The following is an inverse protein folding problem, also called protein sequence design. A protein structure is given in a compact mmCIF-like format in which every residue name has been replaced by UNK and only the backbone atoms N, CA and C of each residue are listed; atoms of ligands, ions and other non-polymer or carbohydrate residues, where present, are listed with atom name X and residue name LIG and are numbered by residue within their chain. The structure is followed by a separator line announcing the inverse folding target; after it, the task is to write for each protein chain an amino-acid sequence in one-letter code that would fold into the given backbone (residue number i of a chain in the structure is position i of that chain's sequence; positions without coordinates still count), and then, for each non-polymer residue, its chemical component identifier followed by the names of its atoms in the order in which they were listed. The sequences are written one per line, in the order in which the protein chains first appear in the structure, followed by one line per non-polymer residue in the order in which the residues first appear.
data_IF_748171916357
#
_entry.id   IF_748171916357
#
_cell.length_a   1.000
_cell.length_b   1.000
_cell.length_c   1.000
_cell.angle_alpha   90.00
_cell.angle_beta   90.00
_cell.angle_gamma   90.00
#
_symmetry.space_group_name_H-M   'P 1'
#
loop_
_entity.id
_entity.type
_entity.pdbx_description
1 polymer ?
#
# COMPACT_ATOMS: atom_id res chain seq x y z
N UNK A 1 9.12 -6.50 -27.50
CA UNK A 1 8.39 -5.30 -27.16
C UNK A 1 8.97 -4.68 -26.32
N UNK A 2 9.25 -3.69 -26.02
CA UNK A 2 10.60 -3.38 -24.58
C UNK A 2 9.36 -1.69 -24.17
N UNK A 3 8.16 -1.85 -24.05
CA UNK A 3 7.47 -0.66 -23.61
C UNK A 3 7.04 -1.39 -22.34
N UNK A 4 7.12 -0.54 -20.97
CA UNK A 4 6.44 -0.95 -19.59
C UNK A 4 5.15 -0.64 -19.52
N UNK A 5 4.56 -1.56 -18.95
CA UNK A 5 3.07 -1.90 -18.74
C UNK A 5 2.89 -1.64 -17.12
N UNK A 6 2.56 -0.87 -16.46
CA UNK A 6 2.13 -0.51 -15.34
C UNK A 6 0.40 -1.57 -15.30
N UNK A 7 1.37 -1.72 -13.18
CA UNK A 7 -0.09 -2.66 -12.62
C UNK A 7 -0.71 -2.17 -11.55
N UNK A 8 -1.41 -2.80 -11.56
CA UNK A 8 -3.15 -2.02 -10.39
C UNK A 8 -3.63 -2.98 -9.58
N UNK A 9 -2.99 -3.85 -8.88
CA UNK A 9 -3.58 -4.92 -7.86
C UNK A 9 -4.92 -3.88 -7.52
N UNK A 10 -6.44 -5.37 -6.69
CA UNK A 10 -7.29 -4.33 -6.81
C UNK A 10 -8.26 -5.32 -5.80
N UNK A 11 -8.77 -5.34 -4.67
CA UNK A 11 -9.43 -5.81 -4.00
C UNK A 11 -8.93 -6.46 -2.99
N UNK A 12 -9.46 -6.66 -1.93
CA UNK A 12 -8.99 -7.00 -0.70
C UNK A 12 -7.86 -6.49 0.06
N UNK A 13 -7.03 -5.58 -0.73
CA UNK A 13 -5.83 -5.10 0.18
C UNK A 13 -6.52 -4.26 1.20
N UNK A 14 -6.50 -4.61 2.35
CA UNK A 14 -7.17 -3.38 3.15
C UNK A 14 -5.87 -3.65 4.33
N UNK A 15 -4.85 -3.95 4.71
CA UNK A 15 -4.13 -3.77 5.60
C UNK A 15 -2.53 -3.44 5.32
N UNK A 16 -1.51 -2.45 5.94
CA UNK A 16 -0.47 -2.38 5.08
C UNK A 16 0.73 -3.83 5.47
N UNK A 17 0.34 -4.26 5.98
CA UNK A 17 1.20 -5.60 5.72
C UNK A 17 0.71 -6.41 4.32
N UNK A 18 -0.36 -6.83 4.27
CA UNK A 18 -0.55 -6.91 2.51
C UNK A 18 0.04 -6.30 1.71
N UNK A 19 -0.56 -4.98 1.75
CA UNK A 19 0.26 -3.87 0.98
C UNK A 19 2.20 -3.75 0.95
N UNK A 20 2.63 -4.18 1.86
CA UNK A 20 4.22 -4.78 1.64
C UNK A 20 4.24 -5.56 0.89
N UNK A 21 4.03 -6.43 1.32
CA UNK A 21 3.76 -7.87 0.41
C UNK A 21 3.77 -7.92 -0.84
N UNK A 22 2.94 -6.76 -1.55
CA UNK A 22 2.78 -6.48 -3.05
C UNK A 22 4.12 -5.48 -3.68
N UNK A 23 4.47 -4.65 -2.63
CA UNK A 23 5.37 -3.97 -2.98
C UNK A 23 6.84 -4.80 -3.30
N UNK A 24 7.19 -5.56 -2.78
CA UNK A 24 7.68 -6.59 -2.37
C UNK A 24 7.91 -7.70 -3.70
N UNK A 25 6.55 -8.08 -4.36
CA UNK A 25 6.11 -8.80 -5.17
C UNK A 25 6.41 -8.60 -6.21
N UNK A 26 6.18 -6.65 -6.36
CA UNK A 26 6.23 -6.08 -7.87
C UNK A 26 8.01 -5.95 -7.67
N UNK A 27 9.11 -5.28 -6.99
CA UNK A 27 10.17 -5.27 -6.86
C UNK A 27 11.00 -6.68 -7.49
N UNK A 28 10.37 -7.73 -6.78
CA UNK A 28 11.47 -8.78 -7.06
C UNK A 28 11.01 -9.64 -8.37
N UNK A 29 9.87 -9.35 -8.70
CA UNK A 29 8.86 -10.02 -10.14
C UNK A 29 9.50 -8.89 -11.65
N UNK A 30 9.16 -7.37 -11.40
CA UNK A 30 9.40 -6.05 -12.13
C UNK A 30 10.46 -5.38 -12.08
N UNK A 31 11.51 -5.48 -11.01
CA UNK A 31 12.46 -4.95 -10.38
C UNK A 31 12.31 -3.19 -10.23
N UNK A 32 13.15 -2.91 -9.70
CA UNK A 32 12.90 -1.04 -8.86
C UNK A 32 12.02 -0.06 -9.66
N UNK A 33 12.61 -0.22 -11.51
CA UNK A 33 11.94 0.53 -12.29
C UNK A 33 10.51 0.73 -12.12
N UNK A 34 10.04 -0.20 -11.30
CA UNK A 34 8.03 -0.61 -11.63
C UNK A 34 7.62 0.07 -10.36
N UNK A 35 8.52 0.38 -9.57
CA UNK A 35 8.21 1.22 -7.84
C UNK A 35 8.37 2.59 -8.57
N UNK A 36 7.39 3.07 -9.36
CA UNK A 36 6.48 4.53 -9.51
C UNK A 36 5.01 4.45 -9.68
N UNK A 37 4.63 5.77 -9.22
CA UNK A 37 3.25 6.38 -8.84
C UNK A 37 2.18 5.65 -10.92
N UNK A 38 3.28 5.53 -11.46
CA UNK A 38 3.03 5.77 -13.04
C UNK A 38 2.74 3.86 -13.99
N UNK A 39 3.64 3.23 -12.47
CA UNK A 39 4.01 1.94 -13.12
C UNK A 39 3.41 1.34 -11.95
N UNK A 40 3.39 1.41 -10.75
CA UNK A 40 2.48 1.03 -9.73
C UNK A 40 1.15 1.53 -9.21
N UNK A 41 0.13 1.35 -8.84
CA UNK A 41 -0.75 1.40 -7.79
C UNK A 41 -1.64 0.75 -6.78
N UNK A 42 -1.60 0.73 -5.68
CA UNK A 42 -3.34 -0.28 -5.19
C UNK A 42 -4.39 0.40 -5.40
N UNK A 43 -5.12 -0.53 -5.74
CA UNK A 43 -6.58 -0.39 -5.62
C UNK A 43 -6.67 -0.45 -4.35
N UNK A 44 -7.40 0.37 -3.35
CA UNK A 44 -8.10 -0.06 -2.18
C UNK A 44 -9.14 1.15 -1.58
N UNK A 45 -9.97 0.78 -0.96
CA UNK A 45 -11.09 1.48 -0.06
C UNK A 45 -10.35 2.02 1.11
N UNK A 46 -10.39 1.26 2.04
CA UNK A 46 -10.12 0.83 3.40
C UNK A 46 -8.23 1.13 3.87
N UNK A 47 -7.60 0.79 2.82
CA UNK A 47 -5.88 0.48 3.16
C UNK A 47 -5.76 1.73 3.26
N UNK A 48 -6.01 2.94 3.49
CA UNK A 48 -5.40 4.51 3.60
C UNK A 48 -5.82 4.58 5.24
N UNK A 49 -6.48 4.14 5.90
CA UNK A 49 -6.88 4.10 7.39
C UNK A 49 -5.96 3.34 8.13
N UNK A 50 -5.56 2.24 7.73
CA UNK A 50 -4.66 1.03 8.21
C UNK A 50 -3.28 1.59 8.14
N UNK A 51 -2.80 1.96 6.66
CA UNK A 51 -1.01 3.07 6.57
C UNK A 51 -1.24 4.42 7.58
N UNK A 52 -2.34 4.67 7.98
CA UNK A 52 -2.01 6.11 8.80
C UNK A 52 -2.05 5.54 10.17
N UNK A 53 -2.32 4.31 10.74
CA UNK A 53 -2.78 4.03 11.87
C UNK A 53 -0.98 3.49 12.20
N UNK A 54 -0.45 2.99 11.65
CA UNK A 54 0.67 1.89 11.29
C UNK A 54 1.57 2.94 11.17
N UNK A 55 2.31 3.91 10.93
CA UNK A 55 2.38 5.72 10.85
C UNK A 55 2.45 6.61 12.00
N UNK A 56 1.71 5.84 12.51
CA UNK A 56 1.12 6.99 13.96
C UNK A 56 1.36 5.76 15.06
N UNK A 57 1.34 4.70 15.14
CA UNK A 57 1.75 4.03 16.38
C UNK A 57 3.31 3.69 16.10
N UNK A 58 4.00 3.61 14.84
CA UNK A 58 5.63 3.67 14.55
C UNK A 58 5.98 4.71 15.25
N UNK A 59 5.54 6.20 15.33
CA UNK A 59 5.87 7.94 15.75
C UNK A 59 5.79 7.87 17.10
N UNK A 60 4.47 7.58 17.38
CA UNK A 60 4.37 7.88 18.77
C UNK A 60 4.25 7.09 20.05
N UNK A 61 4.56 5.45 19.58
CA UNK A 61 4.90 4.15 20.24
C UNK A 61 3.41 3.54 21.16
N UNK A 62 2.16 4.62 20.98
CA UNK A 62 0.58 3.81 21.01
C UNK A 62 -0.11 3.31 19.71
N UNK A 63 -0.73 2.59 19.99
CA UNK A 63 -2.18 2.57 19.11
C UNK A 63 -2.98 3.75 19.44
N UNK A 64 -3.41 4.13 18.37
CA UNK A 64 -4.52 5.09 18.56
C UNK A 64 -6.40 4.25 18.40
N UNK A 65 -6.89 5.24 19.01
CA UNK A 65 -8.85 4.48 18.35
C UNK A 65 -8.84 4.37 16.87
N UNK A 66 -9.86 3.74 16.58
CA UNK A 66 -9.99 3.66 15.12
C UNK A 66 -10.82 4.89 14.64
N UNK A 67 -11.03 5.54 15.58
CA UNK A 67 -12.40 6.45 15.55
C UNK A 67 -11.83 8.22 15.65
N UNK A 68 -10.40 7.76 14.92
CA UNK A 68 -9.44 9.46 14.77
C UNK A 68 -8.82 9.26 13.37
N UNK A 69 -9.58 8.16 12.53
CA UNK A 69 -9.34 7.51 11.39
C UNK A 69 -10.47 7.89 10.27
N UNK A 70 -10.34 8.37 9.21
CA UNK A 70 -11.84 8.17 8.51
C UNK A 70 -12.90 7.64 8.33
N UNK A 71 -14.22 7.04 8.49
CA UNK A 71 -15.39 6.14 8.61
C UNK A 71 -15.79 5.71 7.23
N UNK A 72 -14.73 5.87 5.80
CA UNK A 72 -15.16 5.37 4.86
C UNK A 72 -15.03 3.94 4.27
#
# INVERSE_FOLDING_TARGET
TGKKIGMKPAGGISNAKLSLAYLVLLYETMGPEWMTPDLFRIGASSLLNDVLMQIRKERTGAYQRGDYFTLD
#
